data_IF_818245346377
#
_entry.id   IF_818245346377
#
_cell.length_a   1.000
_cell.length_b   1.000
_cell.length_c   1.000
_cell.angle_alpha   90.00
_cell.angle_beta   90.00
_cell.angle_gamma   90.00
#
_symmetry.space_group_name_H-M   'P 1'
#
loop_
_entity.id
_entity.type
_entity.pdbx_description
1 polymer ?
#
# COMPACT_ATOMS: atom_id res chain seq x y z
N UNK A 1 0.28 -19.24 -5.45
CA UNK A 1 0.28 -18.07 -5.57
C UNK A 1 -1.38 -18.22 -4.90
N UNK A 2 -0.69 -17.10 -3.11
CA UNK A 2 -1.99 -17.00 -2.27
C UNK A 2 -3.41 -16.51 -3.04
N UNK A 3 -4.44 -16.86 -2.25
CA UNK A 3 -6.02 -15.76 -3.35
C UNK A 3 -5.75 -14.38 -3.23
N UNK A 4 -5.67 -13.95 -4.11
CA UNK A 4 -5.82 -12.37 -4.51
C UNK A 4 -7.45 -11.80 -4.79
N UNK A 5 -7.32 -10.35 -4.13
CA UNK A 5 -8.49 -9.90 -4.41
C UNK A 5 -8.26 -8.45 -4.92
N UNK A 6 -9.01 -7.56 -5.18
CA UNK A 6 -8.69 -6.12 -5.55
C UNK A 6 -8.60 -5.15 -4.69
N UNK A 7 -7.67 -4.67 -4.68
CA UNK A 7 -7.01 -3.78 -3.34
C UNK A 7 -8.32 -3.43 -2.89
N UNK A 8 -8.69 -3.53 -1.72
CA UNK A 8 -9.58 -2.79 -0.82
C UNK A 8 -9.42 -1.31 -0.90
N UNK A 9 -10.28 -0.72 -0.38
CA UNK A 9 -10.29 1.28 -0.06
C UNK A 9 -9.78 1.21 1.11
N UNK A 10 -9.68 0.21 2.34
CA UNK A 10 -9.42 0.14 3.18
C UNK A 10 -8.11 -0.21 3.82
N UNK A 11 -7.59 -0.62 2.42
CA UNK A 11 -6.09 -1.34 2.65
C UNK A 11 -5.20 -0.17 3.21
N UNK A 12 -4.66 -1.09 4.09
CA UNK A 12 -3.32 -0.37 5.07
C UNK A 12 -2.22 0.66 3.78
N UNK A 13 -2.09 0.16 2.68
CA UNK A 13 -1.10 0.65 1.97
C UNK A 13 -1.41 2.06 1.49
N UNK A 14 -3.18 2.33 1.32
CA UNK A 14 -3.45 3.70 1.26
C UNK A 14 -2.95 4.67 2.04
N UNK A 15 -2.41 4.52 3.11
CA UNK A 15 -1.89 4.75 4.72
C UNK A 15 -0.88 4.47 5.60
N UNK A 16 0.33 4.05 4.13
CA UNK A 16 1.43 3.46 5.30
C UNK A 16 2.13 4.71 5.85
N UNK A 17 2.49 5.58 4.74
CA UNK A 17 2.95 6.98 5.10
C UNK A 17 2.32 8.38 4.54
N UNK A 18 2.42 8.14 3.02
CA UNK A 18 1.43 8.79 2.26
C UNK A 18 -0.07 8.51 2.31
N UNK A 19 -1.06 9.77 2.63
CA UNK A 19 -2.35 8.98 2.49
C UNK A 19 -2.68 9.59 0.97
N UNK A 20 -2.79 8.16 0.08
CA UNK A 20 -3.32 8.04 -0.84
C UNK A 20 -3.79 6.97 -1.77
N UNK A 21 -5.43 7.15 -2.43
CA UNK A 21 -6.38 6.22 -2.92
C UNK A 21 -5.57 5.95 -4.05
N UNK A 22 -5.34 6.36 -4.70
CA UNK A 22 -4.67 5.64 -6.35
C UNK A 22 -2.92 5.40 -6.46
N UNK A 23 -2.56 4.12 -6.61
CA UNK A 23 -1.34 3.85 -6.83
C UNK A 23 -0.96 4.03 -8.17
N UNK A 24 -1.19 5.25 -9.45
CA UNK A 24 -0.36 4.78 -11.20
C UNK A 24 1.54 4.38 -10.65
N UNK A 25 1.71 4.10 -11.84
CA UNK A 25 2.92 3.88 -12.17
C UNK A 25 2.98 4.94 -13.47
N UNK A 26 3.49 3.96 -14.60
CA UNK A 26 3.74 4.92 -16.19
C UNK A 26 2.30 4.71 -16.48
N UNK A 27 0.86 3.92 -16.21
CA UNK A 27 -0.30 3.54 -16.04
C UNK A 27 -0.69 4.09 -14.89
N UNK A 28 -2.27 4.28 -15.34
CA UNK A 28 -3.11 4.93 -14.44
C UNK A 28 -4.17 3.70 -14.45
N UNK A 29 -4.35 2.05 -14.74
CA UNK A 29 -5.01 1.39 -14.69
C UNK A 29 -5.88 1.07 -12.70
N UNK A 30 -6.78 1.57 -12.56
CA UNK A 30 -7.13 0.86 -10.87
C UNK A 30 -7.07 -0.54 -10.69
N UNK A 31 -6.86 -1.34 -11.44
CA UNK A 31 -6.86 -2.94 -11.15
C UNK A 31 -5.40 -3.24 -10.42
N UNK A 32 -5.42 -2.94 -9.00
CA UNK A 32 -4.39 -3.49 -8.27
C UNK A 32 -4.57 -4.81 -7.65
N UNK A 33 -4.26 -5.95 -7.51
CA UNK A 33 -4.37 -7.02 -6.69
C UNK A 33 -3.53 -7.14 -5.33
N UNK A 34 -3.88 -7.26 -4.52
CA UNK A 34 -3.28 -7.72 -3.42
C UNK A 34 -4.07 -9.40 -2.59
N UNK A 35 -2.83 -10.02 -1.74
CA UNK A 35 -3.25 -11.08 -1.09
C UNK A 35 -4.64 -10.62 -0.65
N UNK A 36 -5.21 -11.60 -0.81
CA UNK A 36 -6.59 -11.63 -0.14
C UNK A 36 -6.57 -11.70 1.00
N UNK A 37 -7.86 -11.13 1.88
CA UNK A 37 -8.01 -11.13 3.27
C UNK A 37 -7.82 -12.75 4.02
N UNK A 38 -8.26 -13.22 4.92
CA UNK A 38 -8.64 -14.51 5.45
C UNK A 38 -10.36 -14.46 5.71
N UNK A 39 -11.31 -15.19 5.15
CA UNK A 39 -12.56 -15.03 5.19
C UNK A 39 -13.50 -14.11 6.39
N UNK A 40 -13.04 -14.50 7.44
CA UNK A 40 -13.25 -13.80 9.07
C UNK A 40 -12.22 -12.62 9.80
N UNK A 41 -11.80 -11.73 8.41
CA UNK A 41 -11.33 -10.86 8.43
C UNK A 41 -11.98 -9.73 8.69
N UNK A 42 -12.73 -8.91 9.67
CA UNK A 42 -13.38 -8.04 9.81
C UNK A 42 -13.22 -6.88 10.17
N UNK A 43 -12.89 -5.61 9.82
CA UNK A 43 -12.54 -3.61 10.63
C UNK A 43 -13.50 -4.24 11.94
N UNK A 44 -12.46 -4.27 13.17
CA UNK A 44 -12.76 -4.16 13.97
C UNK A 44 -13.12 -2.58 14.51
N UNK A 45 -14.26 -2.28 15.30
CA UNK A 45 -15.38 -1.02 15.61
C UNK A 45 -14.25 -0.18 16.24
N UNK A 46 -13.99 1.01 15.33
CA UNK A 46 -13.05 2.21 15.88
C UNK A 46 -11.54 2.39 14.77
N UNK A 47 -11.19 1.12 14.13
CA UNK A 47 -10.52 0.36 13.56
C UNK A 47 -10.19 1.14 12.00
N UNK A 48 -9.00 1.61 11.35
CA UNK A 48 -9.11 2.32 10.14
C UNK A 48 -8.59 1.38 8.90
N UNK A 49 -8.58 0.33 9.51
CA UNK A 49 -8.63 -0.83 8.57
C UNK A 49 -8.55 -2.42 8.88
N UNK A 50 -8.93 -3.67 8.23
CA UNK A 50 -8.92 -5.16 8.82
C UNK A 50 -7.50 -5.37 9.22
N UNK A 51 -7.47 -6.15 9.81
CA UNK A 51 -6.07 -7.12 10.43
C UNK A 51 -6.85 -7.66 9.05
N UNK A 52 -5.01 -7.83 8.47
CA UNK A 52 -4.48 -8.90 7.13
C UNK A 52 -3.42 -9.55 8.06
N UNK A 53 -3.04 -10.98 7.80
CA UNK A 53 -1.99 -11.70 7.93
C UNK A 53 -0.93 -11.47 8.35
N UNK A 54 -0.51 -11.39 9.65
CA UNK A 54 0.99 -11.04 10.54
C UNK A 54 0.88 -9.24 9.79
N UNK A 55 -0.15 -8.55 9.51
CA UNK A 55 0.39 -7.19 9.49
C UNK A 55 1.26 -7.22 7.95
N UNK A 56 1.51 -7.94 7.16
CA UNK A 56 2.30 -7.78 5.85
C UNK A 56 1.23 -9.03 4.47
N UNK A 57 0.74 -7.82 3.82
CA UNK A 57 0.17 -8.26 2.26
C UNK A 57 2.13 -8.91 1.48
N UNK A 58 1.98 -9.79 1.28
CA UNK A 58 3.44 -10.47 0.59
C UNK A 58 3.19 -9.97 -0.99
N UNK A 59 2.18 -9.78 -1.43
CA UNK A 59 1.93 -9.92 -2.54
C UNK A 59 1.40 -8.83 -3.15
N UNK A 60 1.51 -8.01 -4.13
CA UNK A 60 0.85 -6.45 -4.41
C UNK A 60 1.30 -6.75 -6.28
N UNK A 61 0.55 -6.94 -6.87
CA UNK A 61 -0.08 -7.49 -8.53
C UNK A 61 -0.75 -6.02 -9.28
N UNK A 62 -0.12 -5.18 -10.25
CA UNK A 62 -0.74 -4.46 -10.98
C UNK A 62 -0.03 -4.32 -12.47
N UNK A 63 -0.57 -3.64 -13.78
CA UNK A 63 -0.22 -2.76 -14.69
C UNK A 63 0.64 -1.37 -14.55
N UNK A 64 0.39 -1.30 -13.95
CA UNK A 64 1.38 0.12 -13.68
C UNK A 64 2.07 0.58 -14.46
N UNK A 65 3.21 -0.41 -14.09
CA UNK A 65 4.84 -0.01 -14.61
C UNK A 65 5.31 0.69 -13.58
N UNK A 66 5.36 0.67 -12.00
CA UNK A 66 5.92 1.78 -11.13
C UNK A 66 7.37 1.57 -11.58
N UNK A 67 8.12 0.09 -11.58
CA UNK A 67 9.45 0.36 -12.07
C UNK A 67 10.06 1.33 -12.91
N UNK A 68 9.23 1.98 -14.15
CA UNK A 68 9.41 2.53 -15.46
C UNK A 68 9.02 3.86 -14.54
N UNK A 69 7.77 4.11 -14.01
CA UNK A 69 7.92 5.65 -13.41
C UNK A 69 8.68 5.87 -12.10
N UNK A 70 9.59 4.79 -11.68
CA UNK A 70 10.44 5.14 -10.43
C UNK A 70 12.01 5.11 -11.20
N UNK A 71 12.43 4.64 -12.21
CA UNK A 71 13.51 4.64 -12.91
C UNK A 71 14.13 6.25 -13.03
N UNK A 72 15.24 6.39 -12.89
CA UNK A 72 15.94 7.49 -12.86
C UNK A 72 17.41 7.02 -13.28
N UNK A 73 18.34 8.04 -13.67
CA UNK A 73 19.40 8.06 -14.25
C UNK A 73 20.62 8.32 -13.40
N UNK A 74 21.97 8.49 -13.58
CA UNK A 74 22.89 9.05 -12.23
C UNK A 74 22.84 10.25 -11.93
N UNK A 75 21.73 11.29 -12.60
CA UNK A 75 21.36 12.43 -12.04
C UNK A 75 20.53 12.49 -11.69
N UNK A 76 19.70 11.63 -11.46
CA UNK A 76 17.88 11.63 -10.83
C UNK A 76 17.35 11.78 -11.90
N UNK A 77 17.22 12.09 -13.32
CA UNK A 77 16.67 12.41 -14.26
C UNK A 77 15.60 11.22 -14.73
N UNK A 78 14.13 11.24 -14.76
CA UNK A 78 13.85 10.00 -15.50
C UNK A 78 14.02 9.07 -16.67
N UNK A 79 14.00 8.04 -16.75
CA UNK A 79 14.62 7.62 -17.83
C UNK A 79 12.86 7.16 -18.47
N UNK A 80 12.25 7.11 -18.60
CA UNK A 80 10.79 6.64 -19.03
C UNK A 80 10.00 7.87 -18.40
N UNK A 81 9.26 8.09 -19.46
CA UNK A 81 7.90 9.61 -19.32
C UNK A 81 6.92 8.59 -19.38
N UNK A 82 6.61 9.89 -17.91
CA UNK A 82 4.92 9.34 -17.85
C UNK A 82 3.81 10.33 -17.72
N UNK A 83 3.05 10.00 -18.13
CA UNK A 83 2.09 11.47 -18.74
C UNK A 83 2.65 12.33 -19.63
N UNK A 84 1.94 13.44 -19.73
CA UNK A 84 2.32 14.37 -20.20
C UNK A 84 2.55 16.10 -19.59
N UNK A 85 2.93 16.74 -19.79
CA UNK A 85 3.49 18.23 -18.78
C UNK A 85 3.13 17.96 -17.46
N UNK A 86 2.56 18.84 -16.54
CA UNK A 86 2.31 19.36 -15.45
C UNK A 86 1.71 17.62 -14.69
N UNK A 87 0.65 17.19 -16.15
CA UNK A 87 -0.27 16.22 -15.07
C UNK A 87 0.83 14.92 -14.83
N UNK A 88 2.13 14.40 -15.90
CA UNK A 88 2.82 13.54 -15.65
C UNK A 88 3.42 13.97 -14.73
N UNK A 89 4.09 15.25 -14.45
CA UNK A 89 5.38 14.97 -13.10
C UNK A 89 4.47 14.72 -11.81
N UNK A 90 2.87 15.42 -11.88
CA UNK A 90 1.74 14.85 -10.09
C UNK A 90 2.00 13.58 -10.72
N UNK A 91 1.42 12.59 -11.70
CA UNK A 91 1.46 11.38 -11.72
C UNK A 91 2.78 10.48 -11.63
N UNK A 92 3.75 11.02 -11.99
CA UNK A 92 4.97 10.35 -11.02
C UNK A 92 4.81 10.34 -9.97
N UNK A 93 4.81 11.58 -9.31
CA UNK A 93 5.27 11.93 -7.68
C UNK A 93 3.94 10.95 -7.48
N UNK A 94 2.81 10.63 -7.28
CA UNK A 94 2.03 9.65 -6.81
C UNK A 94 2.93 8.68 -7.08
N UNK A 95 3.30 7.69 -8.24
CA UNK A 95 4.22 6.86 -8.20
C UNK A 95 5.04 6.52 -7.02
N UNK A 96 6.08 7.84 -7.17
CA UNK A 96 7.19 7.41 -5.86
C UNK A 96 6.54 7.37 -4.60
N UNK A 97 5.43 7.86 -4.07
CA UNK A 97 4.51 7.92 -2.71
C UNK A 97 3.95 6.61 -2.58
N UNK A 98 3.57 6.16 -3.83
CA UNK A 98 2.97 4.59 -3.65
C UNK A 98 4.76 3.50 -3.42
N UNK A 99 5.46 4.16 -3.71
CA UNK A 99 6.72 3.12 -3.71
C UNK A 99 7.05 3.33 -2.37
N UNK A 100 7.23 4.45 -1.64
CA UNK A 100 7.20 4.90 -0.28
C UNK A 100 6.35 3.99 0.79
N UNK A 101 5.38 3.86 0.55
CA UNK A 101 4.30 3.48 0.90
C UNK A 101 4.33 2.31 1.26
N UNK A 102 5.07 1.53 -0.36
CA UNK A 102 5.45 0.01 -0.36
C UNK A 102 5.97 0.03 0.86
N UNK A 103 7.84 0.11 0.58
CA UNK A 103 8.74 0.09 1.26
C UNK A 103 8.28 -0.03 2.46
N UNK A 104 7.75 1.32 3.43
CA UNK A 104 7.23 1.52 4.41
C UNK A 104 6.31 0.13 5.00
N UNK A 105 5.30 -0.34 4.19
CA UNK A 105 4.65 -1.16 4.49
C UNK A 105 5.28 -2.75 4.86
N UNK A 106 6.42 -2.96 4.03
CA UNK A 106 6.91 -3.92 4.09
C UNK A 106 8.02 -3.99 4.90
N UNK A 107 8.67 -2.97 5.45
CA UNK A 107 9.45 -3.05 6.18
C UNK A 107 9.21 -2.54 7.81
N UNK A 108 7.81 -1.65 7.99
CA UNK A 108 7.35 -2.01 9.39
C UNK A 108 6.83 -2.73 9.68
N UNK A 109 6.42 -3.76 8.86
CA UNK A 109 5.50 -4.55 9.24
C UNK A 109 4.41 -4.43 9.63
N UNK A 110 4.02 -5.04 10.82
CA UNK A 110 2.54 -4.62 11.54
C UNK A 110 2.88 -3.48 12.54
N UNK A 111 3.75 -2.99 12.59
CA UNK A 111 3.74 -1.49 13.70
C UNK A 111 2.47 -1.02 13.84
N UNK A 112 1.58 -0.64 12.66
CA UNK A 112 0.21 -0.29 12.76
C UNK A 112 -0.56 -1.16 12.93
N UNK A 113 -0.39 -2.09 12.88
CA UNK A 113 -1.54 -3.22 12.90
C UNK A 113 -1.28 -4.24 14.43
N UNK A 114 -0.24 -3.84 15.15
CA UNK A 114 0.19 -4.03 16.38
C UNK A 114 -0.23 -2.90 17.65
N UNK A 115 -0.66 -1.81 17.45
CA UNK A 115 -1.51 -0.94 17.86
C UNK A 115 -2.95 -0.88 17.86
N UNK A 116 -3.07 -2.02 17.23
CA UNK A 116 -4.89 -2.78 17.03
C UNK A 116 -4.93 -3.64 18.41
N UNK A 117 -3.88 -4.18 18.58
CA UNK A 117 -3.99 -5.67 19.88
C UNK A 117 -4.06 -5.13 21.02
N UNK A 118 -3.02 -3.58 21.30
CA UNK A 118 -2.95 -2.48 22.45
C UNK A 118 -4.07 -2.84 23.23
N UNK A 119 -4.99 -2.51 22.81
CA UNK A 119 -6.36 -2.55 24.22
C UNK A 119 -6.59 -3.79 24.78
N UNK A 120 -6.63 -5.05 23.70
CA UNK A 120 -6.99 -6.41 24.42
C UNK A 120 -5.79 -6.92 25.29
N UNK A 121 -4.65 -6.62 24.73
CA UNK A 121 -3.75 -7.05 26.09
C UNK A 121 -3.52 -6.54 27.47
N UNK A 122 -4.05 -4.83 27.33
CA UNK A 122 -4.09 -4.25 28.32
C UNK A 122 -5.25 -5.02 29.40
N UNK A 123 -6.43 -5.47 28.58
CA UNK A 123 -7.66 -6.07 29.50
C UNK A 123 -7.68 -7.30 29.93
N UNK A 124 -6.18 -8.13 29.71
CA UNK A 124 -5.54 -9.51 29.80
C UNK A 124 -5.07 -9.24 31.05
N UNK A 125 -3.66 -8.12 30.97
CA UNK A 125 -3.25 -7.64 32.03
C UNK A 125 -3.53 -7.64 33.10
N UNK A 126 -5.01 -6.69 33.40
CA UNK A 126 -6.17 -6.24 34.47
C UNK A 126 -6.68 -7.48 35.20
N UNK A 127 -6.50 -8.45 34.57
CA UNK A 127 -6.98 -9.79 35.50
C UNK A 127 -6.29 -10.53 36.24
#
# INVERSE_FOLDING_TARGET
>A
MPPLEPLPPDHVLTRTFYLIREFPGRHASPEIWVEAAPPDAELAEGMPFRALNDGVTPVVIGGNDWAAAWAVDEWGAPLMPVGRGLAGERQREYALRFGINLVMHVLTGNYKSDQVHVPALLERLGQ
#
